data_IF_069563295753
#
_entry.id   IF_069563295753
#
_cell.length_a   1.000
_cell.length_b   1.000
_cell.length_c   1.000
_cell.angle_alpha   90.00
_cell.angle_beta   90.00
_cell.angle_gamma   90.00
#
_symmetry.space_group_name_H-M   'P 1'
#
loop_
_entity.id
_entity.type
_entity.pdbx_description
1 polymer ?
#
# COMPACT_ATOMS: atom_id res chain seq x y z
N UNK A 1 14.74 -2.90 -20.22
CA UNK A 1 15.07 -2.49 -18.85
C UNK A 1 14.34 -4.51 -17.94
N UNK A 2 15.29 -5.09 -17.41
CA UNK A 2 14.71 -6.49 -16.54
C UNK A 2 13.91 -6.14 -15.85
N UNK A 3 13.11 -7.01 -15.41
CA UNK A 3 11.84 -6.92 -14.46
C UNK A 3 12.10 -8.47 -13.67
N UNK A 4 12.03 -8.22 -12.67
CA UNK A 4 12.05 -9.33 -11.28
C UNK A 4 10.95 -9.33 -10.84
N UNK A 5 10.16 -10.05 -10.61
CA UNK A 5 8.71 -9.70 -9.77
C UNK A 5 8.56 -11.32 -8.70
N UNK A 6 8.28 -10.98 -8.00
CA UNK A 6 8.19 -11.78 -6.81
C UNK A 6 6.48 -12.37 -7.00
N UNK A 7 6.25 -13.22 -8.02
CA UNK A 7 4.98 -13.87 -8.61
C UNK A 7 4.49 -14.81 -7.50
N UNK A 8 4.99 -15.16 -6.49
CA UNK A 8 4.54 -16.40 -5.29
C UNK A 8 4.31 -15.72 -4.43
N UNK A 9 4.80 -14.31 -3.92
CA UNK A 9 4.42 -13.78 -3.08
C UNK A 9 3.11 -12.81 -2.96
N UNK A 10 2.93 -12.58 -4.59
CA UNK A 10 1.43 -12.23 -5.07
C UNK A 10 0.82 -12.98 -4.86
N UNK A 11 0.86 -14.22 -5.72
CA UNK A 11 -0.30 -15.15 -5.42
C UNK A 11 -0.49 -15.64 -4.03
N UNK A 12 0.07 -15.14 -3.13
CA UNK A 12 -0.35 -16.41 -1.89
C UNK A 12 -0.80 -15.16 -1.10
N UNK A 13 -0.91 -13.56 -0.92
CA UNK A 13 -1.24 -12.65 -0.33
C UNK A 13 -2.65 -12.57 -1.43
N UNK A 14 -2.73 -12.36 -2.30
CA UNK A 14 -3.96 -12.38 -3.58
C UNK A 14 -4.86 -13.53 -2.66
N UNK A 15 -4.39 -14.70 -2.75
CA UNK A 15 -5.56 -15.63 -2.48
C UNK A 15 -6.15 -15.06 -0.63
N UNK A 16 -5.43 -14.70 0.21
CA UNK A 16 -5.19 -14.73 1.41
C UNK A 16 -6.42 -13.52 1.43
N UNK A 17 -6.27 -11.96 0.73
CA UNK A 17 -7.55 -11.07 0.13
C UNK A 17 -8.78 -11.59 -0.38
N UNK A 18 -8.52 -12.62 -1.33
CA UNK A 18 -9.71 -13.19 -1.69
C UNK A 18 -10.76 -14.20 -0.59
N UNK A 19 -10.04 -14.94 0.08
CA UNK A 19 -10.60 -15.39 1.67
C UNK A 19 -11.24 -14.52 2.58
N UNK A 20 -10.13 -13.43 2.63
CA UNK A 20 -10.31 -12.61 4.07
C UNK A 20 -11.68 -11.87 4.00
N UNK A 21 -11.62 -11.51 2.76
CA UNK A 21 -12.80 -9.90 2.35
C UNK A 21 -14.04 -11.09 2.27
N UNK A 22 -14.68 -12.22 1.73
CA UNK A 22 -15.79 -12.65 2.40
C UNK A 22 -16.17 -12.98 3.49
N UNK A 23 -14.91 -13.64 4.57
CA UNK A 23 -15.06 -14.02 5.83
C UNK A 23 -15.17 -12.69 6.55
N UNK A 24 -14.58 -11.36 6.35
CA UNK A 24 -15.19 -10.15 6.69
C UNK A 24 -16.39 -9.71 6.69
N UNK A 25 -17.13 -10.17 5.59
CA UNK A 25 -18.52 -10.11 5.25
C UNK A 25 -19.25 -10.74 5.79
N UNK A 26 -18.98 -12.14 5.94
CA UNK A 26 -20.00 -12.96 7.05
C UNK A 26 -19.91 -12.56 8.41
N UNK A 27 -18.75 -12.08 9.10
CA UNK A 27 -18.56 -11.77 10.31
C UNK A 27 -19.43 -10.38 10.77
N UNK A 28 -19.24 -9.33 9.91
CA UNK A 28 -20.06 -8.33 9.94
C UNK A 28 -21.55 -8.81 9.40
N UNK A 29 -22.14 -9.19 8.93
CA UNK A 29 -23.31 -9.81 8.26
C UNK A 29 -24.30 -10.82 9.47
N UNK A 30 -23.10 -11.09 10.34
CA UNK A 30 -24.00 -12.87 11.80
C UNK A 30 -23.32 -11.36 12.51
N UNK A 31 -22.78 -10.40 12.68
CA UNK A 31 -22.92 -9.53 13.72
C UNK A 31 -24.20 -8.70 13.51
N UNK A 32 -24.74 -7.99 12.39
CA UNK A 32 -26.10 -7.62 12.38
C UNK A 32 -27.33 -8.51 12.22
N UNK A 33 -27.29 -9.83 12.13
CA UNK A 33 -28.34 -10.10 12.25
C UNK A 33 -28.49 -10.92 13.57
N UNK A 34 -27.56 -11.04 14.45
CA UNK A 34 -27.54 -11.24 15.88
C UNK A 34 -28.45 -10.05 16.58
N UNK A 35 -27.70 -8.80 16.35
CA UNK A 35 -28.24 -7.31 16.33
C UNK A 35 -29.68 -7.99 16.51
N UNK A 36 -30.02 -8.29 15.48
CA UNK A 36 -31.83 -7.87 15.13
C UNK A 36 -32.40 -8.89 15.97
N UNK A 37 -31.94 -10.27 16.15
CA UNK A 37 -32.96 -10.87 16.86
C UNK A 37 -32.58 -10.72 18.60
N UNK A 38 -31.51 -10.11 18.66
CA UNK A 38 -31.33 -9.51 20.02
C UNK A 38 -32.23 -8.72 20.39
N UNK A 39 -33.07 -7.61 19.26
CA UNK A 39 -34.19 -6.54 19.59
C UNK A 39 -35.30 -7.22 19.56
N UNK A 40 -35.62 -8.85 19.03
CA UNK A 40 -36.84 -9.74 18.97
C UNK A 40 -36.97 -10.01 20.43
N UNK A 41 -36.07 -11.00 21.29
CA UNK A 41 -36.31 -11.64 22.12
C UNK A 41 -35.60 -11.15 23.63
N UNK A 42 -35.97 -10.78 24.17
CA UNK A 42 -35.86 -10.21 25.73
C UNK A 42 -34.85 -11.19 26.74
N UNK A 43 -35.77 -12.09 26.51
CA UNK A 43 -34.84 -13.11 27.53
C UNK A 43 -33.30 -13.28 27.26
N UNK A 44 -32.79 -13.39 26.08
CA UNK A 44 -31.82 -13.80 25.61
C UNK A 44 -30.87 -12.46 24.77
N UNK A 45 -31.00 -11.51 24.88
CA UNK A 45 -30.84 -10.12 24.11
C UNK A 45 -29.31 -10.09 25.21
N UNK A 46 -29.10 -9.88 26.20
CA UNK A 46 -27.82 -9.97 27.43
C UNK A 46 -26.68 -10.71 26.38
N UNK A 47 -26.47 -12.12 26.12
CA UNK A 47 -25.70 -13.27 25.44
C UNK A 47 -25.57 -12.63 24.23
N UNK A 48 -26.47 -12.46 23.59
CA UNK A 48 -26.87 -11.68 22.15
C UNK A 48 -25.92 -10.80 21.33
N UNK A 49 -25.80 -9.38 22.25
CA UNK A 49 -25.72 -8.49 22.59
C UNK A 49 -24.02 -8.50 22.54
N UNK A 50 -23.41 -9.29 23.33
CA UNK A 50 -22.26 -9.51 23.46
C UNK A 50 -21.27 -10.12 22.16
N UNK A 51 -22.31 -11.30 21.56
CA UNK A 51 -22.09 -11.86 20.83
C UNK A 51 -22.02 -11.10 19.67
N UNK A 52 -22.68 -10.35 19.53
CA UNK A 52 -23.14 -8.97 18.59
C UNK A 52 -21.67 -8.20 18.22
N UNK A 53 -21.77 -7.32 19.36
CA UNK A 53 -19.91 -6.72 19.68
C UNK A 53 -19.36 -7.19 19.25
N UNK A 54 -18.88 -9.06 19.63
CA UNK A 54 -17.79 -9.21 19.09
C UNK A 54 -17.46 -9.61 17.54
N UNK A 55 -18.53 -10.50 17.05
CA UNK A 55 -18.61 -10.42 15.84
C UNK A 55 -18.51 -8.99 14.92
N UNK A 56 -18.81 -7.79 15.48
CA UNK A 56 -19.13 -6.30 14.43
C UNK A 56 -17.61 -6.26 14.76
N UNK A 57 -17.10 -6.20 16.17
CA UNK A 57 -15.37 -6.30 16.17
C UNK A 57 -14.47 -6.75 15.29
N UNK A 58 -14.27 -8.18 15.17
CA UNK A 58 -13.89 -8.97 14.41
C UNK A 58 -14.10 -8.69 13.26
N UNK A 59 -15.41 -8.69 12.67
CA UNK A 59 -15.80 -8.05 11.27
C UNK A 59 -15.18 -7.21 11.09
N UNK A 60 -15.07 -6.16 11.70
CA UNK A 60 -14.59 -4.72 11.09
C UNK A 60 -13.08 -4.41 11.43
N UNK A 61 -12.30 -5.42 12.05
CA UNK A 61 -11.02 -5.21 11.63
C UNK A 61 -10.56 -6.15 10.69
N UNK A 62 -10.92 -7.52 10.67
CA UNK A 62 -11.10 -8.10 9.18
C UNK A 62 -11.28 -7.28 8.32
N UNK A 63 -12.06 -6.46 7.67
CA UNK A 63 -12.76 -5.89 6.71
C UNK A 63 -11.33 -5.17 6.32
N UNK A 64 -10.92 -3.97 7.74
CA UNK A 64 -9.55 -3.09 7.52
C UNK A 64 -8.49 -4.03 7.16
N UNK A 65 -8.04 -5.38 7.58
CA UNK A 65 -6.94 -5.84 6.83
C UNK A 65 -6.77 -6.19 5.74
N UNK A 66 -8.29 -7.14 5.22
CA UNK A 66 -8.38 -7.55 3.56
C UNK A 66 -8.65 -5.76 2.81
N UNK A 67 -9.39 -5.10 3.22
CA UNK A 67 -9.00 -3.59 2.33
C UNK A 67 -7.64 -3.54 2.10
N UNK A 68 -6.28 -3.37 2.65
CA UNK A 68 -5.53 -3.15 2.34
C UNK A 68 -4.68 -4.35 1.75
N UNK A 69 -5.02 -5.89 1.69
CA UNK A 69 -4.57 -6.53 0.82
C UNK A 69 -5.03 -6.28 -0.29
N UNK A 70 -6.52 -6.00 -0.94
CA UNK A 70 -7.06 -6.02 -2.05
C UNK A 70 -6.65 -5.11 -2.75
N UNK A 71 -6.30 -3.63 -2.28
CA UNK A 71 -5.84 -2.48 -2.88
C UNK A 71 -4.78 -3.33 -3.36
N UNK A 72 -3.77 -3.73 -2.18
CA UNK A 72 -2.35 -3.86 -2.67
C UNK A 72 -2.41 -5.13 -3.60
N UNK A 73 -2.84 -6.05 -3.89
CA UNK A 73 -2.10 -7.65 -4.46
C UNK A 73 -3.67 -7.54 -5.51
N UNK A 74 -4.68 -7.47 -5.05
CA UNK A 74 -6.10 -7.40 -6.36
C UNK A 74 -6.09 -6.45 -7.39
N UNK A 75 -6.26 -5.47 -6.82
CA UNK A 75 -6.77 -4.45 -7.55
C UNK A 75 -5.80 -4.13 -9.14
N UNK A 76 -6.20 -4.19 -9.76
CA UNK A 76 -5.33 -4.29 -11.13
C UNK A 76 -5.70 -2.52 -11.82
N UNK A 77 -4.83 -1.81 -12.50
CA UNK A 77 -3.50 -2.26 -12.12
C UNK A 77 -2.59 -2.29 -10.95
N UNK A 78 -1.98 -2.99 -10.90
CA UNK A 78 -1.32 -3.28 -9.45
C UNK A 78 0.38 -2.51 -9.98
N UNK A 79 0.80 -1.69 -8.43
CA UNK A 79 1.85 -1.14 -8.20
C UNK A 79 3.05 -2.10 -9.39
N UNK A 80 3.72 -3.12 -9.12
CA UNK A 80 4.49 -3.26 -9.92
C UNK A 80 4.19 -3.72 -11.69
N UNK A 81 3.34 -3.50 -11.61
CA UNK A 81 2.48 -3.37 -13.41
C UNK A 81 2.99 -1.98 -13.84
N UNK A 82 2.06 -1.29 -12.85
CA UNK A 82 2.58 0.32 -13.63
C UNK A 82 4.08 0.83 -13.54
N UNK A 83 4.55 0.54 -12.56
CA UNK A 83 6.28 0.49 -12.63
C UNK A 83 6.75 -0.25 -13.70
N UNK A 84 6.24 -1.39 -14.09
CA UNK A 84 7.06 -2.43 -15.28
C UNK A 84 6.38 -1.30 -16.78
N UNK A 85 5.64 -0.95 -16.64
CA UNK A 85 5.19 0.07 -18.40
C UNK A 85 5.93 1.16 -17.89
N UNK A 86 5.60 2.11 -17.07
CA UNK A 86 6.30 3.03 -17.10
C UNK A 86 8.15 3.42 -17.30
N UNK A 87 8.53 2.27 -16.75
CA UNK A 87 10.21 2.32 -17.08
C UNK A 87 10.53 0.76 -18.26
N UNK A 88 9.44 1.00 -18.60
CA UNK A 88 9.38 0.06 -20.24
C UNK A 88 10.54 0.41 -21.05
N UNK A 89 10.73 1.74 -21.09
CA UNK A 89 11.51 2.53 -22.65
C UNK A 89 12.97 2.62 -21.92
N UNK A 90 13.31 2.53 -20.68
CA UNK A 90 14.94 2.23 -20.40
C UNK A 90 15.80 1.52 -20.31
N UNK A 91 16.73 1.18 -20.59
CA UNK A 91 17.80 0.33 -21.65
C UNK A 91 17.55 -0.82 -20.34
N UNK A 92 18.37 -1.15 -21.29
CA UNK A 92 18.80 -2.80 -20.35
C UNK A 92 19.70 -2.68 -19.39
N UNK A 93 20.32 -1.60 -18.95
CA UNK A 93 21.47 -1.51 -17.41
C UNK A 93 20.42 -1.51 -16.73
N UNK A 94 19.43 -1.11 -16.67
CA UNK A 94 18.56 -0.89 -15.40
C UNK A 94 17.65 -2.35 -14.63
N UNK A 95 17.79 -2.45 -13.88
CA UNK A 95 16.66 -3.66 -12.96
C UNK A 95 15.69 -3.45 -12.12
N UNK A 96 14.73 -3.84 -12.47
CA UNK A 96 13.28 -3.48 -11.33
C UNK A 96 12.92 -4.58 -10.67
N UNK A 97 13.65 -4.90 -9.52
CA UNK A 97 13.06 -6.02 -8.15
C UNK A 97 11.35 -5.30 -7.60
N UNK A 98 10.70 -6.00 -7.84
CA UNK A 98 9.34 -5.73 -7.30
C UNK A 98 9.01 -7.19 -6.21
N UNK A 99 8.54 -6.86 -5.54
CA UNK A 99 8.70 -7.88 -3.83
C UNK A 99 9.29 -8.86 -3.84
N UNK A 100 10.91 -8.55 -4.23
CA UNK A 100 12.02 -9.95 -4.11
C UNK A 100 12.57 -9.52 -2.91
N UNK A 101 12.13 -8.28 -2.26
CA UNK A 101 13.18 -8.03 -0.47
C UNK A 101 11.96 -7.78 0.36
N UNK A 102 12.36 -7.89 1.60
CA UNK A 102 11.65 -7.21 2.86
C UNK A 102 11.75 -6.23 3.04
N UNK A 103 13.18 -5.43 2.59
CA UNK A 103 13.30 -3.98 2.93
C UNK A 103 12.94 -2.69 1.92
N UNK A 104 12.30 -3.09 0.95
CA UNK A 104 11.31 -2.26 0.46
C UNK A 104 10.09 -2.90 -1.01
N UNK A 105 9.43 -2.61 -0.96
CA UNK A 105 8.62 -2.94 -2.29
C UNK A 105 8.90 -3.10 -3.41
N UNK A 106 9.27 -1.79 -4.30
CA UNK A 106 9.77 -1.75 -5.47
C UNK A 106 11.01 -1.47 -5.69
N UNK A 107 12.46 -2.33 -5.64
CA UNK A 107 14.07 -1.10 -6.05
C UNK A 107 14.04 -1.21 -7.24
N UNK A 108 14.63 -0.35 -8.15
CA UNK A 108 14.89 0.43 -8.90
C UNK A 108 16.84 0.35 -9.26
N UNK A 109 17.29 -0.66 -9.65
CA UNK A 109 18.91 -0.42 -9.76
C UNK A 109 19.31 -0.07 -11.28
N UNK A 110 19.57 0.97 -10.79
CA UNK A 110 20.25 2.26 -12.07
C UNK A 110 21.97 1.72 -12.26
N UNK A 111 22.28 2.68 -12.79
CA UNK A 111 24.07 2.02 -13.29
C UNK A 111 24.62 3.04 -12.17
N UNK A 112 24.72 3.87 -11.84
CA UNK A 112 25.12 4.61 -10.34
C UNK A 112 24.86 4.60 -8.76
N UNK A 113 23.32 3.98 -8.89
CA UNK A 113 22.47 4.46 -7.83
C UNK A 113 21.38 3.09 -7.73
N UNK A 114 20.70 3.12 -6.26
CA UNK A 114 19.75 2.15 -6.14
C UNK A 114 18.37 3.36 -6.05
N UNK A 115 17.39 3.08 -6.58
CA UNK A 115 15.66 3.65 -6.09
C UNK A 115 15.59 2.95 -4.93
N UNK A 116 15.05 2.93 -3.76
CA UNK A 116 13.89 2.45 -3.06
C UNK A 116 12.20 3.69 -3.52
N UNK A 117 11.71 2.55 -3.85
CA UNK A 117 10.07 3.00 -4.66
C UNK A 117 9.25 2.83 -3.94
N UNK A 118 8.15 3.76 -3.02
CA UNK A 118 7.36 3.76 -1.94
C UNK A 118 6.17 4.15 -3.28
N UNK A 119 5.70 3.14 -3.57
CA UNK A 119 4.02 3.47 -4.57
C UNK A 119 2.85 3.69 -3.66
N UNK A 120 2.22 4.80 -3.83
CA UNK A 120 0.83 5.31 -3.15
C UNK A 120 -0.20 4.98 -4.64
N UNK A 121 -1.47 4.81 -4.34
CA UNK A 121 -2.40 4.36 -5.24
C UNK A 121 -3.47 5.37 -4.73
N UNK A 122 -3.18 6.36 -3.99
CA UNK A 122 -4.31 8.07 -3.68
C UNK A 122 -4.31 8.61 -4.96
N UNK A 123 -5.87 8.75 -4.96
CA UNK A 123 -5.96 9.93 -6.09
C UNK A 123 -6.73 11.58 -4.93
N UNK A 124 -7.12 12.54 -5.79
CA UNK A 124 -7.10 13.48 -5.71
C UNK A 124 -5.78 14.44 -5.68
N UNK A 125 -6.59 15.77 -4.35
CA UNK A 125 -5.48 16.61 -4.17
C UNK A 125 -4.63 15.96 -2.83
N UNK A 126 -3.21 15.93 -3.00
CA UNK A 126 -2.32 16.00 -1.71
C UNK A 126 -1.51 17.03 -1.89
N UNK A 127 -0.76 17.36 -0.74
CA UNK A 127 0.11 18.68 -1.06
C UNK A 127 1.14 18.19 0.02
N UNK A 128 2.42 18.28 0.23
CA UNK A 128 3.28 18.26 0.50
C UNK A 128 4.11 19.24 0.51
N UNK A 129 4.75 19.62 2.05
CA UNK A 129 5.54 20.69 2.37
C UNK A 129 6.72 20.40 3.32
N UNK A 130 8.31 20.14 2.39
CA UNK A 130 8.99 19.19 3.50
C UNK A 130 8.53 17.58 3.26
N UNK A 131 8.47 17.35 5.36
CA UNK A 131 7.86 16.34 5.56
C UNK A 131 6.30 16.58 5.67
N UNK A 132 5.67 17.22 5.71
CA UNK A 132 3.95 17.04 5.94
C UNK A 132 3.37 16.99 4.81
N UNK A 133 2.68 16.14 5.29
CA UNK A 133 1.58 15.27 4.29
C UNK A 133 0.16 16.19 4.43
N UNK A 134 -0.36 16.41 3.35
CA UNK A 134 -2.31 16.83 3.26
C UNK A 134 -2.70 16.25 2.31
N UNK A 135 -4.02 15.96 2.65
CA UNK A 135 -5.36 15.26 1.80
C UNK A 135 -6.43 15.87 1.67
N UNK A 136 -6.62 17.02 1.03
CA UNK A 136 -7.67 17.74 1.00
C UNK A 136 -9.04 16.86 0.96
N UNK A 137 -10.13 17.05 2.15
CA UNK A 137 -11.37 16.46 2.07
C UNK A 137 -12.37 16.48 1.15
N UNK A 138 -12.99 15.55 1.00
CA UNK A 138 -13.91 14.58 0.15
C UNK A 138 -15.34 13.90 0.53
N UNK A 139 -16.50 14.64 0.13
CA UNK A 139 -17.31 13.45 0.74
C UNK A 139 -17.32 12.44 0.13
N UNK A 140 -17.19 11.98 -1.21
CA UNK A 140 -16.94 10.89 -1.68
C UNK A 140 -15.96 10.02 -0.83
N UNK A 141 -14.82 10.54 -0.46
CA UNK A 141 -13.45 10.02 0.47
C UNK A 141 -14.32 9.66 1.89
N UNK A 142 -15.40 9.56 2.43
CA UNK A 142 -15.92 9.89 3.70
C UNK A 142 -16.81 8.51 3.87
N UNK A 143 -17.26 8.23 2.57
CA UNK A 143 -18.25 6.80 2.17
C UNK A 143 -17.00 5.90 1.55
N UNK A 144 -15.67 6.35 1.30
CA UNK A 144 -14.85 5.15 1.10
C UNK A 144 -13.72 4.97 1.61
N UNK A 145 -13.77 5.99 3.36
CA UNK A 145 -13.20 6.19 4.20
C UNK A 145 -12.13 4.47 4.60
N UNK A 146 -13.07 3.67 4.50
CA UNK A 146 -13.33 2.24 5.06
C UNK A 146 -12.45 1.35 3.96
N UNK A 147 -12.77 1.75 2.73
CA UNK A 147 -12.21 1.35 1.54
C UNK A 147 -10.52 1.35 0.72
N UNK A 148 -10.11 2.88 1.76
CA UNK A 148 -8.52 3.00 1.18
C UNK A 148 -7.76 3.03 2.10
N UNK A 149 -6.62 2.86 2.35
CA UNK A 149 -5.17 2.65 2.75
C UNK A 149 -4.76 4.45 3.31
N UNK A 150 -4.66 4.17 4.32
CA UNK A 150 -4.26 5.68 5.34
C UNK A 150 -3.19 6.13 4.47
N UNK A 151 -3.03 7.49 3.69
CA UNK A 151 -1.79 8.40 3.21
C UNK A 151 -0.54 8.11 4.29
N UNK A 152 -0.51 8.52 5.29
CA UNK A 152 0.46 8.42 6.52
C UNK A 152 1.17 9.28 6.13
N UNK A 153 2.53 8.92 6.32
CA UNK A 153 3.39 9.63 5.80
C UNK A 153 4.44 9.54 5.08
N UNK A 154 4.59 9.60 3.74
CA UNK A 154 5.11 9.23 2.52
C UNK A 154 6.49 9.41 2.20
N UNK A 155 7.02 10.31 2.88
CA UNK A 155 8.40 10.87 3.50
C UNK A 155 8.97 9.93 4.09
N UNK A 156 8.69 9.53 5.60
CA UNK A 156 9.42 8.58 6.69
C UNK A 156 9.17 7.66 6.16
N UNK A 157 7.93 6.88 5.43
CA UNK A 157 8.27 5.69 4.92
C UNK A 157 9.46 5.40 3.97
N UNK A 158 9.29 6.22 2.57
CA UNK A 158 10.66 6.21 2.10
C UNK A 158 11.57 6.01 2.03
N UNK A 159 11.64 7.04 3.06
CA UNK A 159 13.26 7.59 3.88
C UNK A 159 13.66 5.73 4.61
N UNK A 160 12.83 5.04 5.08
CA UNK A 160 12.59 3.85 6.00
C UNK A 160 13.12 2.96 4.59
N UNK A 161 12.41 3.15 4.17
CA UNK A 161 12.38 2.08 2.64
C UNK A 161 14.17 1.67 2.02
N UNK A 162 14.33 2.80 2.02
CA UNK A 162 15.45 3.22 1.22
C UNK A 162 16.71 2.86 2.40
N UNK A 163 16.88 3.03 3.89
CA UNK A 163 17.35 2.63 4.69
C UNK A 163 17.59 1.19 4.80
N UNK A 164 16.73 0.53 4.90
CA UNK A 164 16.45 -0.88 5.04
C UNK A 164 17.32 -1.80 3.43
N UNK A 165 17.57 -0.79 2.58
CA UNK A 165 17.84 -1.35 1.20
C UNK A 165 19.32 -1.40 1.41
N UNK A 166 19.98 0.15 2.03
CA UNK A 166 21.19 0.55 2.31
C UNK A 166 21.88 -0.37 3.08
N UNK A 167 21.04 -0.61 4.34
CA UNK A 167 21.66 -1.92 5.41
C UNK A 167 21.67 -3.23 4.78
N UNK A 168 21.01 -3.47 3.81
CA UNK A 168 20.62 -4.81 3.10
C UNK A 168 21.71 -4.70 1.94
N UNK A 169 22.23 -3.70 1.06
CA UNK A 169 23.21 -3.50 0.89
C UNK A 169 24.82 -3.68 1.27
N UNK A 170 24.90 -3.10 2.54
CA UNK A 170 25.82 -3.19 3.21
C UNK A 170 26.50 -4.63 3.48
N UNK A 171 25.57 -5.37 4.05
CA UNK A 171 25.70 -6.82 4.57
C UNK A 171 26.17 -7.56 3.19
N UNK A 172 25.77 -7.31 2.10
CA UNK A 172 25.97 -8.30 0.75
C UNK A 172 27.57 -7.74 0.01
N UNK A 173 27.78 -6.39 -0.02
CA UNK A 173 29.19 -5.68 -0.71
C UNK A 173 30.04 -5.74 0.13
N UNK A 174 31.55 -5.76 -0.41
CA UNK A 174 33.05 -5.94 0.24
C UNK A 174 32.93 -4.18 1.12
N UNK A 175 33.43 -4.09 2.47
CA UNK A 175 33.46 -2.70 2.98
C UNK A 175 34.25 -1.71 2.21
N UNK A 176 33.79 -0.70 2.40
CA UNK A 176 34.04 0.56 1.18
C UNK A 176 33.34 0.66 0.16
N UNK A 177 32.74 -0.32 -0.34
CA UNK A 177 31.95 -0.15 -1.55
C UNK A 177 30.63 0.69 -1.20
N UNK A 178 30.54 1.76 -0.92
CA UNK A 178 29.29 2.64 -1.02
C UNK A 178 28.33 2.98 -2.61
N UNK A 179 27.03 2.38 -2.42
CA UNK A 179 26.36 2.24 -3.28
C UNK A 179 24.67 3.31 -2.92
N UNK A 180 24.36 4.67 -3.25
CA UNK A 180 23.86 5.93 -2.97
C UNK A 180 22.21 4.57 -2.65
N UNK A 181 21.45 5.06 -1.96
CA UNK A 181 20.18 4.14 -2.23
C UNK A 181 19.41 5.78 -1.95
N UNK A 182 18.38 6.06 -3.09
CA UNK A 182 17.57 7.09 -2.99
C UNK A 182 16.06 6.92 -3.12
N UNK A 183 15.40 7.55 -1.97
CA UNK A 183 14.03 7.13 -1.33
C UNK A 183 13.35 8.26 -2.54
N UNK A 184 12.26 6.93 -3.23
CA UNK A 184 11.14 7.89 -3.81
C UNK A 184 10.08 7.78 -3.62
N UNK A 185 8.61 8.46 -3.64
CA UNK A 185 7.68 8.65 -3.62
C UNK A 185 6.64 8.52 -4.95
N UNK A 186 5.91 7.28 -5.51
CA UNK A 186 5.50 7.51 -6.73
C UNK A 186 3.85 7.42 -6.49
N UNK A 187 3.03 8.23 -6.80
CA UNK A 187 1.34 8.04 -7.11
C UNK A 187 1.29 7.39 -8.11
N UNK A 188 0.44 6.24 -8.09
CA UNK A 188 -0.28 5.22 -9.15
C UNK A 188 -0.75 6.05 -9.92
N UNK A 189 -1.98 6.27 -8.94
CA UNK A 189 -3.89 6.56 -9.36
C UNK A 189 -3.26 7.53 -10.42
N UNK A 190 -4.05 7.77 -11.66
CA UNK A 190 -3.99 8.77 -12.56
C UNK A 190 -4.62 10.35 -12.62
N UNK A 191 -5.76 9.94 -11.25
CA UNK A 191 -6.35 11.20 -11.17
C UNK A 191 -5.38 12.05 -9.78
N UNK A 192 -4.88 11.68 -9.36
CA UNK A 192 -3.82 12.67 -8.33
C UNK A 192 -3.64 13.73 -9.08
N UNK A 193 -3.66 14.89 -7.86
CA UNK A 193 -3.23 15.97 -8.11
C UNK A 193 -2.51 16.76 -6.76
N UNK A 194 -0.86 16.71 -7.31
CA UNK A 194 0.09 17.10 -6.41
C UNK A 194 0.37 18.74 -6.26
N UNK A 195 0.40 19.22 -5.37
CA UNK A 195 0.89 20.38 -5.05
C UNK A 195 2.39 19.84 -3.82
N UNK A 196 3.56 20.38 -4.64
CA UNK A 196 4.61 20.04 -4.27
C UNK A 196 5.90 21.48 -3.83
N UNK A 197 6.24 21.17 -2.64
CA UNK A 197 7.22 22.26 -2.02
C UNK A 197 8.09 22.21 -1.32
N UNK A 198 9.24 22.14 -1.70
CA UNK A 198 10.39 21.44 -1.66
C UNK A 198 10.91 20.39 -0.59
N UNK A 199 9.80 19.46 -1.24
CA UNK A 199 9.64 17.95 -0.67
C UNK A 199 11.32 17.32 -0.52
N UNK A 200 10.83 16.67 0.90
CA UNK A 200 12.75 16.29 1.33
C UNK A 200 12.62 14.49 0.79
N UNK A 201 12.06 14.27 -0.13
CA UNK A 201 12.26 12.89 -0.96
C UNK A 201 11.76 13.59 -2.57
N UNK A 202 12.45 12.87 -3.57
CA UNK A 202 11.48 13.12 -4.97
C UNK A 202 10.13 12.46 -4.85
N UNK A 203 8.99 13.33 -5.02
CA UNK A 203 7.55 12.53 -5.12
C UNK A 203 7.34 13.22 -6.79
N UNK A 204 6.41 12.27 -7.39
CA UNK A 204 6.62 12.03 -8.90
C UNK A 204 4.93 11.16 -9.14
N UNK A 205 4.56 12.03 -10.05
CA UNK A 205 3.01 11.09 -10.53
C UNK A 205 3.72 9.88 -11.68
N UNK A 206 2.71 9.02 -11.64
CA UNK A 206 3.13 7.86 -12.71
C UNK A 206 3.38 8.58 -14.59
N UNK A 207 2.25 9.80 -14.76
CA UNK A 207 2.33 10.38 -15.63
C UNK A 207 3.53 11.13 -15.93
N UNK A 208 5.01 11.66 -14.82
CA UNK A 208 5.56 12.47 -15.68
C UNK A 208 6.66 11.87 -15.13
N UNK A 209 6.65 10.18 -15.05
CA UNK A 209 7.63 9.22 -15.59
C UNK A 209 7.83 9.48 -17.00
N UNK A 210 8.85 10.16 -17.97
CA UNK A 210 9.50 10.31 -19.68
C UNK A 210 11.07 9.86 -19.05
#
# INVERSE_FOLDING_TARGET
MKVITNEEIIAKRKKLANILAPVALLLLLGGLLTNFLSLRDAAIAPTLFYLTLLLLLLGFTASTISSGLVTRWVREPRADQILSELLKKFDNRHILLNYTTAAAPHILIAQNKVYAILTKPHSGHIRVTGKRWKRDFSLGRLFRFFAEESLGNPTLEAQHNARQVEKLIAQHLPEGTEVPVEPVVLFTDPKVELTVREPAVAVMKSKEFK
#
